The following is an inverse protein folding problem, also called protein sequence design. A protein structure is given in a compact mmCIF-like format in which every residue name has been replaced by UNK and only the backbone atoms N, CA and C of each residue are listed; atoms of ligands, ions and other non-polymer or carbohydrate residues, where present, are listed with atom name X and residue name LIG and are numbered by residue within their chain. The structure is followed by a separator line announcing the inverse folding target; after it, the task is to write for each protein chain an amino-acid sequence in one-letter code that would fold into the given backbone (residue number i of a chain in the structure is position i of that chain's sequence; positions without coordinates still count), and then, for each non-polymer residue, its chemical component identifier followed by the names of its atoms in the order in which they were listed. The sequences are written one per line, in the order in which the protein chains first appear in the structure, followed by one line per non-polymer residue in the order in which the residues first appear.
data_IF_557038915804
#
_entry.id   IF_557038915804
#
_cell.length_a   1.000
_cell.length_b   1.000
_cell.length_c   1.000
_cell.angle_alpha   90.00
_cell.angle_beta   90.00
_cell.angle_gamma   90.00
#
_symmetry.space_group_name_H-M   'P 1'
#
loop_
_entity.id
_entity.type
_entity.pdbx_description
1 polymer ?
#
# COMPACT_ATOMS: atom_id res chain seq x y z
N UNK A 1 -4.37 12.52 3.98
CA UNK A 1 -3.02 12.29 5.50
C UNK A 1 -2.09 10.81 4.62
N UNK A 2 -1.48 11.14 3.21
CA UNK A 2 -1.15 10.10 3.46
C UNK A 2 -0.33 9.51 4.13
N UNK A 3 -0.10 8.84 4.86
CA UNK A 3 0.94 8.20 6.08
C UNK A 3 1.64 7.36 5.93
N UNK A 4 2.74 7.63 5.15
CA UNK A 4 3.75 6.87 4.57
C UNK A 4 4.49 6.34 6.15
N UNK A 5 4.41 4.61 6.54
CA UNK A 5 4.94 3.60 7.06
C UNK A 5 5.93 3.61 6.94
N UNK A 6 7.24 3.30 7.74
CA UNK A 6 8.18 2.40 7.28
C UNK A 6 8.13 1.45 8.47
N UNK A 7 8.82 -0.06 7.69
CA UNK A 7 7.88 -1.12 8.29
C UNK A 7 9.52 -2.11 7.82
N UNK A 8 10.40 -2.47 8.85
CA UNK A 8 12.00 -3.33 8.17
C UNK A 8 13.06 -2.94 6.69
N UNK A 9 12.75 -1.84 7.14
CA UNK A 9 13.90 -0.95 6.18
C UNK A 9 12.64 -0.72 4.56
N UNK A 10 11.47 -1.39 4.47
CA UNK A 10 10.94 -0.63 2.90
C UNK A 10 9.91 0.20 3.78
N UNK A 11 9.47 1.49 2.81
CA UNK A 11 8.54 2.69 2.92
C UNK A 11 6.98 1.80 2.41
N UNK A 12 5.97 1.77 3.04
CA UNK A 12 4.83 1.52 2.78
C UNK A 12 3.67 2.60 2.71
N UNK A 13 3.39 3.13 1.87
CA UNK A 13 2.26 4.08 1.28
C UNK A 13 0.86 3.50 0.96
N UNK A 14 0.22 2.89 1.52
CA UNK A 14 -0.98 2.68 1.57
C UNK A 14 -1.95 3.79 0.79
N UNK A 15 -3.03 3.53 -0.10
CA UNK A 15 -3.73 4.97 -0.87
C UNK A 15 -4.90 4.23 -1.42
N UNK A 16 -6.13 5.25 -1.18
CA UNK A 16 -7.49 4.70 -1.80
C UNK A 16 -7.52 5.31 -2.56
N UNK A 17 -7.61 4.72 -3.58
CA UNK A 17 -8.53 5.48 -5.06
C UNK A 17 -9.60 5.79 -5.39
N UNK A 18 -9.82 6.81 -4.95
CA UNK A 18 -11.80 6.81 -5.48
C UNK A 18 -12.08 6.66 -6.80
N UNK A 19 -13.10 5.49 -7.28
CA UNK A 19 -13.55 5.21 -8.63
C UNK A 19 -14.94 5.97 -8.88
N UNK A 20 -14.77 5.88 -10.67
CA UNK A 20 -16.23 6.26 -10.83
C UNK A 20 -17.50 5.77 -10.41
N UNK A 21 -17.54 4.84 -10.07
CA UNK A 21 -18.17 3.66 -9.83
C UNK A 21 -18.75 4.08 -8.15
N UNK A 22 -18.02 4.66 -7.06
CA UNK A 22 -18.11 5.52 -6.12
C UNK A 22 -17.26 3.97 -4.99
N UNK A 23 -16.66 3.17 -5.40
CA UNK A 23 -15.53 2.48 -5.03
C UNK A 23 -14.06 2.95 -4.98
N UNK A 24 -13.81 2.50 -3.58
CA UNK A 24 -12.32 2.87 -2.88
C UNK A 24 -11.56 1.81 -3.45
N UNK A 25 -10.71 2.13 -5.05
CA UNK A 25 -9.42 0.79 -4.90
C UNK A 25 -8.53 1.14 -3.82
N UNK A 26 -7.89 -0.14 -3.31
CA UNK A 26 -7.33 -0.46 -2.48
C UNK A 26 -5.93 -0.56 -2.85
N UNK A 27 -5.01 0.71 -2.70
CA UNK A 27 -3.87 0.73 -4.00
C UNK A 27 -2.31 0.47 -2.63
N UNK A 28 -1.64 0.50 -3.39
CA UNK A 28 -0.49 0.85 -1.91
C UNK A 28 1.24 0.39 -3.14
N UNK A 29 2.20 1.21 -2.58
CA UNK A 29 3.09 0.94 -3.02
C UNK A 29 4.06 0.96 -1.92
N UNK A 30 4.99 0.01 -2.38
CA UNK A 30 6.07 -0.78 -1.19
C UNK A 30 7.32 0.09 -1.33
N UNK A 31 8.58 0.87 -1.36
CA UNK A 31 9.61 1.28 -1.80
C UNK A 31 10.93 0.75 -0.74
N UNK A 32 11.66 -0.11 -0.99
CA UNK A 32 13.31 -0.83 -0.37
C UNK A 32 13.36 0.88 0.05
N UNK A 33 13.79 1.39 1.28
CA UNK A 33 14.74 2.37 1.75
C UNK A 33 16.23 2.03 1.53
N UNK A 34 17.09 1.54 0.77
CA UNK A 34 17.93 1.34 0.42
C UNK A 34 18.65 1.66 -0.13
N UNK A 35 19.72 3.02 0.17
CA UNK A 35 20.50 3.96 -0.89
C UNK A 35 21.32 3.64 -1.73
N UNK A 36 21.03 2.21 -3.00
CA UNK A 36 21.91 2.18 -3.60
C UNK A 36 21.26 1.81 -4.57
N UNK A 37 20.06 1.25 -4.33
CA UNK A 37 18.98 0.73 -5.70
C UNK A 37 17.40 0.27 -5.32
N UNK A 38 16.97 1.17 -4.39
CA UNK A 38 15.16 0.57 -4.20
C UNK A 38 14.42 0.37 -4.54
N UNK A 39 14.34 -0.90 -4.75
CA UNK A 39 13.48 -1.19 -5.43
C UNK A 39 11.78 -1.31 -5.06
N UNK A 40 11.23 -0.12 -6.24
CA UNK A 40 9.59 -0.21 -5.77
C UNK A 40 8.95 -1.18 -6.27
N UNK A 41 7.63 -1.89 -5.79
CA UNK A 41 6.68 -2.38 -6.07
C UNK A 41 5.59 -1.44 -5.68
N UNK A 42 4.90 -1.54 -7.00
CA UNK A 42 3.60 -0.71 -6.68
C UNK A 42 2.44 -1.38 -6.80
N UNK A 43 0.90 -1.74 -6.26
CA UNK A 43 0.13 -2.66 -6.44
C UNK A 43 -1.30 -2.07 -6.54
N UNK A 44 -1.58 -2.11 -7.98
CA UNK A 44 -2.80 -1.30 -7.96
C UNK A 44 -4.39 -2.30 -7.79
N UNK A 45 -5.63 -1.59 -7.28
CA UNK A 45 -6.44 -2.29 -6.72
C UNK A 45 -6.48 -3.96 -6.21
N UNK A 46 -5.38 -3.60 -5.06
CA UNK A 46 -5.56 -5.05 -4.61
C UNK A 46 -7.08 -5.35 -4.02
N UNK A 47 -8.00 -4.70 -3.81
CA UNK A 47 -9.41 -4.82 -3.58
C UNK A 47 -10.24 -3.95 -3.49
N UNK A 48 -11.57 -3.97 -3.49
CA UNK A 48 -12.37 -2.77 -3.13
C UNK A 48 -13.23 -2.54 -2.79
N UNK A 49 -13.26 -1.04 -1.93
CA UNK A 49 -14.06 -1.15 -0.66
C UNK A 49 -15.26 -0.33 -0.65
N UNK A 50 -16.40 -0.08 -0.20
CA UNK A 50 -16.81 1.31 -0.10
C UNK A 50 -16.36 2.10 0.20
N UNK A 51 -15.39 2.35 1.33
CA UNK A 51 -14.92 3.15 2.61
C UNK A 51 -13.47 3.32 1.80
N UNK A 52 -12.86 4.33 2.25
CA UNK A 52 -12.07 5.34 1.84
C UNK A 52 -10.93 4.28 3.23
N UNK A 53 -11.42 4.20 4.35
CA UNK A 53 -10.43 4.45 5.40
C UNK A 53 -10.62 2.43 5.45
N UNK A 54 -11.27 1.45 4.62
CA UNK A 54 -11.55 0.03 4.81
C UNK A 54 -10.02 -0.40 3.48
N UNK A 55 -9.91 0.68 2.61
CA UNK A 55 -9.07 0.32 1.46
C UNK A 55 -7.85 0.74 2.21
N UNK A 56 -7.72 2.27 2.89
CA UNK A 56 -6.47 2.53 3.41
C UNK A 56 -5.52 0.71 4.91
N UNK A 57 -6.47 0.52 5.06
CA UNK A 57 -6.00 -0.38 6.24
C UNK A 57 -5.99 -1.85 6.04
N UNK A 58 -6.82 -2.09 4.87
CA UNK A 58 -6.53 -2.91 3.82
C UNK A 58 -5.27 -3.07 3.31
N UNK A 59 -5.10 -2.28 2.19
CA UNK A 59 -3.17 -2.22 1.59
C UNK A 59 -2.65 -2.08 2.59
N UNK A 60 -2.66 -1.60 3.84
CA UNK A 60 -1.79 -1.06 4.92
C UNK A 60 -1.20 -2.88 5.21
N UNK A 61 -2.19 -3.46 5.99
CA UNK A 61 -2.31 -5.19 6.39
C UNK A 61 -1.79 -5.87 5.92
N UNK A 62 -2.22 -5.87 4.33
CA UNK A 62 -1.58 -6.69 3.50
C UNK A 62 -0.27 -6.04 2.56
N UNK A 63 0.20 -4.97 3.09
CA UNK A 63 1.89 -4.54 2.71
C UNK A 63 2.79 -5.25 3.81
N UNK A 64 2.08 -5.03 5.00
CA UNK A 64 2.85 -6.00 6.19
C UNK A 64 3.20 -7.61 5.89
N UNK A 65 2.25 -8.01 5.17
CA UNK A 65 2.29 -9.25 5.46
C UNK A 65 2.72 -9.65 3.77
N UNK A 66 2.85 -8.60 2.70
CA UNK A 66 3.97 -9.18 1.48
C UNK A 66 5.31 -9.09 1.92
N UNK A 67 5.66 -7.52 3.22
CA UNK A 67 7.22 -7.21 3.54
C UNK A 67 7.78 -8.72 3.99
N UNK A 68 6.98 -8.95 5.12
CA UNK A 68 6.94 -10.66 5.89
C UNK A 68 7.29 -11.57 4.86
N UNK A 69 6.36 -11.95 3.47
CA UNK A 69 6.82 -12.86 2.90
C UNK A 69 8.10 -12.65 1.87
N UNK A 70 8.29 -11.50 1.40
CA UNK A 70 9.32 -11.19 0.75
C UNK A 70 10.42 -10.77 1.45
N UNK A 71 11.21 -11.01 2.37
CA UNK A 71 12.40 -10.80 3.44
C UNK A 71 12.76 -12.20 3.05
#
# INVERSE_FOLDING_TARGET
MNSHIRYKGYEVAPAAQLLPNGMFAANLTIEKTSANNGKAYSFDALDYFFDEEHALAYAFRWGRMWIDNHQ
#
